data_IF_067903326545
#
_entry.id   IF_067903326545
#
_cell.length_a   1.000
_cell.length_b   1.000
_cell.length_c   1.000
_cell.angle_alpha   90.00
_cell.angle_beta   90.00
_cell.angle_gamma   90.00
#
_symmetry.space_group_name_H-M   'P 1'
#
loop_
_entity.id
_entity.type
_entity.pdbx_description
1 polymer ?
#
# COMPACT_ATOMS: atom_id res chain seq x y z
N UNK A 1 -1.68 5.90 -7.37
CA UNK A 1 -1.49 4.56 -7.67
C UNK A 1 0.12 4.26 -7.90
N UNK A 2 0.77 3.48 -7.25
CA UNK A 2 1.83 3.32 -7.69
C UNK A 2 1.99 1.73 -8.12
N UNK A 3 2.23 1.10 -9.27
CA UNK A 3 2.52 -0.57 -9.69
C UNK A 3 3.47 -0.80 -8.85
N UNK A 4 2.61 -1.94 -8.40
CA UNK A 4 3.88 -3.03 -7.50
C UNK A 4 5.03 -3.26 -8.85
N UNK A 5 5.40 -3.16 -9.76
CA UNK A 5 6.83 -3.57 -10.08
C UNK A 5 7.18 -2.39 -10.54
N UNK A 6 6.69 -0.81 -10.12
CA UNK A 6 7.42 0.33 -10.20
C UNK A 6 7.76 0.95 -8.73
N UNK A 7 7.15 -0.13 -8.10
CA UNK A 7 7.62 0.55 -6.66
C UNK A 7 8.65 0.70 -6.06
N UNK A 8 9.72 -0.09 -6.10
CA UNK A 8 11.22 -0.11 -5.77
C UNK A 8 11.70 0.92 -6.50
N UNK A 9 11.80 1.20 -7.98
CA UNK A 9 12.08 2.01 -8.51
C UNK A 9 11.43 3.85 -8.34
N UNK A 10 10.72 3.75 -7.62
CA UNK A 10 9.40 5.00 -7.25
C UNK A 10 9.89 4.94 -5.41
N UNK A 11 10.48 4.86 -4.85
CA UNK A 11 10.54 4.48 -3.26
C UNK A 11 10.69 5.66 -2.83
N UNK A 12 11.77 6.79 -3.33
CA UNK A 12 12.38 8.42 -3.22
C UNK A 12 10.66 8.68 -3.44
N UNK A 13 9.64 8.46 -3.68
CA UNK A 13 8.31 9.52 -4.08
C UNK A 13 7.57 9.56 -2.76
N UNK A 14 8.00 8.12 -1.90
CA UNK A 14 7.15 8.66 -0.17
C UNK A 14 8.09 8.75 0.50
N UNK A 15 9.23 9.41 0.52
CA UNK A 15 10.18 9.29 1.73
C UNK A 15 9.33 10.87 2.18
N UNK A 16 8.86 11.64 1.90
CA UNK A 16 7.71 12.67 2.59
C UNK A 16 6.52 11.86 3.53
N UNK A 17 6.50 10.82 3.78
CA UNK A 17 5.47 10.07 4.08
C UNK A 17 5.75 8.76 5.05
N UNK A 18 7.51 8.77 5.51
CA UNK A 18 8.31 7.88 6.07
C UNK A 18 7.65 7.61 7.78
N UNK A 19 6.99 8.88 8.31
CA UNK A 19 6.69 9.02 9.67
C UNK A 19 5.73 8.66 10.10
N UNK A 20 4.62 8.36 8.32
CA UNK A 20 3.06 7.89 8.82
C UNK A 20 2.81 6.52 8.68
N UNK A 21 1.54 6.31 9.10
CA UNK A 21 0.82 4.95 8.60
C UNK A 21 0.53 5.24 7.04
N UNK A 22 1.41 4.08 6.47
CA UNK A 22 0.80 4.03 4.86
C UNK A 22 -0.06 2.24 4.68
N UNK A 23 -1.18 2.61 4.27
CA UNK A 23 -2.21 1.49 4.16
C UNK A 23 -2.08 1.23 2.46
N UNK A 24 -1.46 -0.18 2.35
CA UNK A 24 -1.50 -0.52 0.82
C UNK A 24 -2.60 -1.20 0.60
N UNK A 25 -3.27 -0.82 -0.43
CA UNK A 25 -4.24 -1.95 -0.91
C UNK A 25 -4.45 -2.16 -2.27
N UNK A 26 -4.95 -3.83 -2.39
CA UNK A 26 -5.15 -4.17 -4.02
C UNK A 26 -6.66 -4.48 -4.44
N UNK A 27 -6.98 -5.22 -5.25
CA UNK A 27 -8.33 -5.74 -5.48
C UNK A 27 -8.36 -6.83 -4.42
N UNK A 28 -7.50 -7.73 -4.29
CA UNK A 28 -7.89 -8.97 -3.00
C UNK A 28 -6.59 -8.88 -2.31
N UNK A 29 -5.54 -8.03 -2.07
CA UNK A 29 -4.78 -8.28 -0.59
C UNK A 29 -3.62 -8.81 -1.69
N UNK A 30 -3.30 -9.76 -2.42
CA UNK A 30 -2.25 -9.86 -2.89
C UNK A 30 -0.80 -9.46 -3.07
N UNK A 31 -0.71 -8.25 -4.51
CA UNK A 31 -0.16 -7.38 -4.70
C UNK A 31 0.16 -6.21 -3.45
N UNK A 32 -0.54 -5.88 -2.85
CA UNK A 32 -0.49 -4.87 -1.62
C UNK A 32 0.54 -5.71 -0.39
N UNK A 33 0.13 -6.90 -0.31
CA UNK A 33 1.14 -7.59 0.69
C UNK A 33 2.38 -7.60 0.41
N UNK A 34 3.13 -7.51 -1.07
CA UNK A 34 4.35 -7.71 -1.26
C UNK A 34 4.89 -6.00 -1.74
N UNK A 35 3.45 -5.01 -1.51
CA UNK A 35 4.19 -3.52 -1.25
C UNK A 35 4.78 -3.37 0.08
N UNK A 36 3.96 -4.11 0.62
CA UNK A 36 3.90 -3.37 2.24
C UNK A 36 4.83 -3.76 2.68
N UNK A 37 5.31 -5.56 1.95
CA UNK A 37 6.73 -5.73 2.73
C UNK A 37 8.19 -4.72 2.10
N UNK A 38 7.53 -4.36 0.69
CA UNK A 38 9.16 -4.13 0.36
C UNK A 38 9.09 -2.29 0.97
N UNK A 39 7.71 -1.84 1.25
CA UNK A 39 7.94 -0.06 1.88
C UNK A 39 8.58 -0.37 3.25
N UNK A 40 7.90 -1.81 4.35
CA UNK A 40 8.54 -1.99 5.47
C UNK A 40 10.20 -2.55 6.05
N UNK A 41 10.48 -2.81 4.65
CA UNK A 41 12.01 -3.02 4.19
C UNK A 41 12.99 -1.75 4.20
N UNK A 42 12.30 -0.88 3.48
CA UNK A 42 12.75 0.11 3.55
C UNK A 42 11.95 1.73 4.33
N UNK A 43 12.12 0.83 5.93
CA UNK A 43 12.02 1.73 6.74
C UNK A 43 10.48 2.79 6.66
N UNK A 44 9.85 2.24 6.09
CA UNK A 44 8.14 2.63 6.23
C UNK A 44 7.33 1.90 7.52
N UNK A 45 6.21 2.51 7.65
CA UNK A 45 5.41 1.94 8.50
C UNK A 45 4.09 1.96 7.64
N UNK A 46 4.05 0.52 6.71
CA UNK A 46 3.06 0.19 6.32
C UNK A 46 2.15 -0.77 6.65
N UNK A 47 1.22 -0.84 6.48
CA UNK A 47 0.14 -2.00 6.58
C UNK A 47 -0.72 -2.52 5.79
N UNK A 48 -1.28 -3.77 5.32
CA UNK A 48 -1.55 -4.43 4.17
C UNK A 48 -3.33 -4.08 4.30
N UNK A 49 -3.94 -3.60 3.78
CA UNK A 49 -5.45 -3.93 3.88
C UNK A 49 -5.74 -5.98 3.66
N UNK A 50 -6.27 -6.63 4.41
CA UNK A 50 -6.88 -8.06 4.18
C UNK A 50 -7.76 -7.93 3.55
N UNK A 51 -7.52 -9.18 2.81
CA UNK A 51 -8.77 -9.36 1.60
C UNK A 51 -9.07 -8.03 0.40
N UNK A 52 -7.83 -6.86 0.54
CA UNK A 52 -8.21 -5.74 -0.04
C UNK A 52 -9.59 -4.99 -0.23
N UNK A 53 -9.62 -4.40 -1.25
CA UNK A 53 -11.09 -3.83 -1.75
C UNK A 53 -11.99 -4.69 -1.70
N UNK A 54 -11.97 -6.06 -1.85
CA UNK A 54 -13.58 -7.24 -2.09
C UNK A 54 -13.58 -7.36 -0.44
N UNK A 55 -12.93 -7.04 0.78
CA UNK A 55 -13.54 -6.84 1.98
C UNK A 55 -13.79 -5.44 2.69
N UNK A 56 -13.49 -4.68 1.70
CA UNK A 56 -13.59 -3.57 1.97
C UNK A 56 -15.63 -3.28 2.61
N UNK A 57 -15.70 -2.97 3.97
CA UNK A 57 -16.93 -3.08 4.23
C UNK A 57 -17.31 -1.40 5.14
N UNK A 58 -15.88 -0.71 4.80
CA UNK A 58 -15.87 0.70 5.55
C UNK A 58 -16.94 1.22 4.44
N UNK A 59 -17.12 2.87 3.96
CA UNK A 59 -17.97 4.04 3.33
C UNK A 59 -16.94 3.75 1.97
N UNK A 60 -17.50 3.34 0.71
CA UNK A 60 -17.08 3.83 -0.40
C UNK A 60 -17.68 5.10 -1.46
N UNK A 61 -16.84 6.29 -1.30
CA UNK A 61 -17.05 7.79 -1.25
C UNK A 61 -17.56 7.67 -3.01
N UNK A 62 -18.54 7.05 -3.64
CA UNK A 62 -18.91 6.88 -5.23
C UNK A 62 -18.72 8.61 -5.38
N UNK A 63 -18.13 9.21 -6.64
CA UNK A 63 -18.35 10.25 -6.97
C UNK A 63 -19.65 9.85 -8.24
#
# INVERSE_FOLDING_TARGET
MIPINELASRISELEKYKDQNIIVYCQSGSRSNKGTILLNENGFNAVNLTGGLHQWNGPVLTQ
#
